data_IF_395113376086
#
_entry.id   IF_395113376086
#
_cell.length_a   1.000
_cell.length_b   1.000
_cell.length_c   1.000
_cell.angle_alpha   90.00
_cell.angle_beta   90.00
_cell.angle_gamma   90.00
#
_symmetry.space_group_name_H-M   'P 1'
#
loop_
_entity.id
_entity.type
_entity.pdbx_description
1 polymer ?
#
# COMPACT_ATOMS: atom_id res chain seq x y z
N UNK A 1 -0.60 13.86 -32.42
CA UNK A 1 -1.35 14.71 -31.75
C UNK A 1 -2.97 14.41 -31.83
N UNK A 2 -3.07 13.63 -32.86
CA UNK A 2 -4.67 12.94 -32.78
C UNK A 2 -5.01 12.41 -31.76
N UNK A 3 -4.17 11.28 -30.60
CA UNK A 3 -4.20 10.38 -29.99
C UNK A 3 -4.02 11.64 -28.27
N UNK A 4 -3.65 12.08 -28.28
CA UNK A 4 -3.34 13.33 -27.23
C UNK A 4 -4.57 13.95 -27.23
N UNK A 5 -5.37 14.42 -27.95
CA UNK A 5 -6.74 15.28 -28.23
C UNK A 5 -7.96 14.38 -27.97
N UNK A 6 -7.54 12.98 -28.12
CA UNK A 6 -9.06 12.14 -28.12
C UNK A 6 -9.08 11.90 -26.62
N UNK A 7 -8.07 11.68 -26.41
CA UNK A 7 -7.38 11.33 -24.25
C UNK A 7 -7.95 12.46 -24.00
N UNK A 8 -7.87 13.84 -24.35
CA UNK A 8 -8.24 15.32 -23.42
C UNK A 8 -10.04 14.84 -23.30
N UNK A 9 -10.70 14.53 -24.55
CA UNK A 9 -11.95 14.77 -24.91
C UNK A 9 -12.70 13.59 -23.84
N UNK A 10 -12.26 12.20 -24.00
CA UNK A 10 -12.04 11.04 -22.80
C UNK A 10 -12.62 11.38 -21.17
N UNK A 11 -11.40 12.27 -20.93
CA UNK A 11 -11.68 12.79 -19.50
C UNK A 11 -12.49 13.85 -19.72
N UNK A 12 -12.50 14.59 -20.37
CA UNK A 12 -14.35 15.52 -19.73
C UNK A 12 -15.43 15.01 -20.15
N UNK A 13 -15.35 13.84 -20.73
CA UNK A 13 -16.81 13.32 -20.56
C UNK A 13 -16.95 12.02 -19.55
N UNK A 14 -16.02 12.01 -18.98
CA UNK A 14 -15.66 11.22 -17.38
C UNK A 14 -16.33 12.15 -16.63
N UNK A 15 -15.65 13.34 -16.28
CA UNK A 15 -15.72 14.29 -15.47
C UNK A 15 -17.64 14.93 -15.45
N UNK A 16 -17.78 14.79 -16.74
CA UNK A 16 -19.25 15.43 -17.08
C UNK A 16 -20.21 13.89 -16.92
N UNK A 17 -19.99 13.00 -16.04
CA UNK A 17 -20.66 11.96 -16.13
C UNK A 17 -21.17 11.55 -17.09
N UNK A 18 -21.46 11.58 -18.44
CA UNK A 18 -21.48 11.11 -19.67
C UNK A 18 -21.23 9.94 -20.13
N UNK A 19 -19.79 9.42 -19.98
CA UNK A 19 -19.09 8.06 -19.98
C UNK A 19 -19.18 7.77 -18.72
N UNK A 20 -19.33 6.87 -17.97
CA UNK A 20 -19.68 6.01 -16.48
C UNK A 20 -18.50 5.45 -16.67
N UNK A 21 -17.37 4.47 -17.64
CA UNK A 21 -16.43 3.80 -17.03
C UNK A 21 -15.62 3.62 -18.56
N UNK A 22 -14.20 3.42 -18.76
CA UNK A 22 -13.29 2.82 -19.57
C UNK A 22 -13.02 2.01 -18.95
N UNK A 23 -13.01 0.57 -19.68
CA UNK A 23 -12.23 -0.53 -19.22
C UNK A 23 -11.80 -1.50 -20.47
N UNK A 24 -10.39 -1.89 -20.08
CA UNK A 24 -9.64 -2.84 -21.13
C UNK A 24 -10.53 -4.07 -20.89
N UNK A 25 -10.32 -4.62 -22.36
CA UNK A 25 -11.26 -6.11 -22.48
C UNK A 25 -10.15 -7.25 -22.48
N UNK A 26 -10.68 -8.28 -21.44
CA UNK A 26 -9.19 -9.74 -21.22
C UNK A 26 -9.25 -10.04 -22.33
N UNK A 27 -8.05 -10.34 -23.17
CA UNK A 27 -7.95 -11.62 -23.36
C UNK A 27 -7.75 -12.72 -22.65
N UNK A 28 -8.99 -13.97 -22.76
CA UNK A 28 -9.09 -15.00 -22.07
C UNK A 28 -7.57 -16.25 -22.71
N UNK A 29 -7.27 -16.12 -24.09
CA UNK A 29 -6.49 -16.52 -24.43
C UNK A 29 -5.07 -16.80 -23.72
N UNK A 30 -4.32 -15.70 -23.65
CA UNK A 30 -3.09 -14.75 -23.19
C UNK A 30 -3.47 -15.27 -21.77
N UNK A 31 -4.15 -14.77 -20.90
CA UNK A 31 -4.81 -15.05 -19.38
C UNK A 31 -4.36 -16.46 -18.88
N UNK A 32 -5.06 -17.37 -19.99
CA UNK A 32 -5.24 -19.00 -19.18
C UNK A 32 -3.97 -19.28 -19.73
N UNK A 33 -2.93 -19.07 -20.58
CA UNK A 33 -1.43 -19.61 -20.78
C UNK A 33 -0.57 -18.78 -19.83
N UNK A 34 -1.00 -17.58 -19.04
CA UNK A 34 0.01 -16.89 -18.13
C UNK A 34 -0.53 -17.52 -16.88
N UNK A 35 -1.79 -18.30 -16.44
CA UNK A 35 -2.61 -18.86 -15.39
C UNK A 35 -1.77 -20.07 -15.14
N UNK A 36 -1.62 -20.99 -16.07
CA UNK A 36 -0.92 -22.43 -16.76
C UNK A 36 0.42 -22.04 -15.86
N UNK A 37 1.03 -21.45 -16.70
CA UNK A 37 3.10 -20.72 -16.39
C UNK A 37 2.61 -20.34 -14.45
N UNK A 38 1.76 -19.54 -14.14
CA UNK A 38 2.00 -18.81 -12.84
C UNK A 38 1.41 -19.62 -11.47
N UNK A 39 0.83 -20.50 -11.97
CA UNK A 39 -0.13 -21.40 -10.19
C UNK A 39 -0.23 -22.69 -10.48
N UNK A 40 1.41 -23.54 -11.00
CA UNK A 40 1.53 -24.77 -11.14
C UNK A 40 1.54 -25.37 -9.23
N UNK A 41 0.57 -26.21 -8.93
CA UNK A 41 0.11 -26.07 -7.71
C UNK A 41 1.16 -26.62 -6.83
N UNK A 42 2.01 -27.60 -7.03
CA UNK A 42 3.01 -28.61 -6.43
C UNK A 42 4.28 -28.00 -6.62
N UNK A 43 4.99 -26.88 -7.28
CA UNK A 43 6.42 -26.53 -6.84
C UNK A 43 6.73 -25.21 -6.60
N UNK A 44 7.63 -25.02 -6.05
CA UNK A 44 8.25 -23.82 -5.66
C UNK A 44 9.06 -23.11 -6.92
N UNK A 45 8.42 -22.61 -7.51
CA UNK A 45 8.88 -21.88 -8.36
C UNK A 45 8.94 -20.37 -8.85
N UNK A 46 9.89 -20.14 -9.13
CA UNK A 46 10.01 -18.44 -9.75
C UNK A 46 8.88 -17.44 -10.07
N UNK A 47 8.59 -16.59 -10.04
CA UNK A 47 7.36 -16.31 -10.91
C UNK A 47 7.63 -15.40 -12.23
N UNK A 48 6.99 -15.76 -13.37
CA UNK A 48 7.56 -15.37 -14.88
C UNK A 48 6.72 -13.92 -14.40
N UNK A 49 7.83 -12.88 -13.88
CA UNK A 49 7.00 -11.68 -14.04
C UNK A 49 6.85 -10.68 -15.27
N UNK A 50 8.05 -11.19 -16.09
CA UNK A 50 7.92 -10.73 -17.55
C UNK A 50 6.39 -10.81 -18.37
N UNK A 51 6.32 -11.88 -17.91
CA UNK A 51 5.07 -12.52 -19.31
C UNK A 51 3.74 -11.45 -18.00
N UNK A 52 3.47 -11.35 -16.59
CA UNK A 52 2.92 -10.68 -15.79
C UNK A 52 2.64 -9.46 -16.25
N UNK A 53 4.18 -8.66 -16.52
CA UNK A 53 4.13 -7.53 -17.34
C UNK A 53 3.14 -6.97 -18.53
N UNK A 54 3.71 -8.27 -19.26
CA UNK A 54 2.99 -8.20 -20.82
C UNK A 54 1.86 -8.27 -21.10
N UNK A 55 0.92 -8.60 -20.34
CA UNK A 55 -0.36 -8.99 -19.70
C UNK A 55 -1.00 -7.78 -19.06
N UNK A 56 -0.55 -7.15 -18.07
CA UNK A 56 -0.99 -6.25 -16.71
C UNK A 56 -0.14 -5.10 -16.74
N UNK A 57 0.82 -4.80 -17.38
CA UNK A 57 1.95 -3.97 -17.44
C UNK A 57 2.91 -3.44 -16.14
N UNK A 58 3.60 -2.56 -16.02
CA UNK A 58 4.36 -2.71 -15.26
C UNK A 58 4.25 -2.58 -13.58
N UNK A 59 3.29 -1.92 -13.44
CA UNK A 59 3.01 -1.18 -12.55
C UNK A 59 2.53 -2.66 -11.55
N UNK A 60 1.70 -3.80 -11.84
CA UNK A 60 1.21 -4.79 -11.49
C UNK A 60 2.48 -5.69 -11.54
N UNK A 61 3.31 -5.86 -12.73
CA UNK A 61 4.40 -6.84 -12.47
C UNK A 61 5.76 -6.07 -11.36
N UNK A 62 5.42 -5.29 -10.78
CA UNK A 62 6.56 -4.73 -9.88
C UNK A 62 5.98 -4.97 -8.56
N UNK A 63 4.47 -5.22 -8.44
CA UNK A 63 3.71 -5.33 -7.18
C UNK A 63 4.52 -7.21 -6.99
N UNK A 64 4.19 -7.74 -8.07
CA UNK A 64 4.39 -9.30 -7.64
C UNK A 64 5.73 -9.49 -7.68
N UNK A 65 6.61 -8.74 -8.64
CA UNK A 65 8.05 -8.83 -8.35
C UNK A 65 8.20 -8.08 -6.76
N UNK A 66 7.83 -7.08 -6.56
CA UNK A 66 8.27 -7.08 -4.89
C UNK A 66 7.75 -8.11 -3.85
N UNK A 67 6.21 -8.88 -4.06
CA UNK A 67 6.17 -9.73 -3.41
C UNK A 67 6.84 -11.03 -3.29
N UNK A 68 7.07 -11.46 -4.76
CA UNK A 68 8.00 -12.67 -4.49
C UNK A 68 9.85 -12.21 -3.71
N UNK A 69 10.03 -11.50 -4.31
CA UNK A 69 11.21 -11.07 -3.66
C UNK A 69 11.29 -10.69 -1.63
N UNK A 70 10.12 -10.37 -1.21
CA UNK A 70 9.89 -9.95 0.05
C UNK A 70 9.62 -11.76 0.67
N UNK A 71 8.75 -12.37 0.10
CA UNK A 71 9.00 -13.57 0.59
C UNK A 71 9.96 -14.43 0.43
N UNK A 72 10.94 -14.71 -0.08
CA UNK A 72 12.13 -14.81 -0.34
C UNK A 72 13.10 -14.56 1.27
N UNK A 73 12.69 -12.96 0.87
CA UNK A 73 13.55 -12.53 1.97
C UNK A 73 13.30 -12.58 3.38
N UNK A 74 11.72 -13.13 3.46
CA UNK A 74 11.66 -13.60 5.07
C UNK A 74 11.90 -14.85 5.19
N UNK A 75 12.23 -15.73 4.43
CA UNK A 75 12.31 -17.25 4.98
C UNK A 75 13.65 -16.99 5.65
N UNK A 76 14.86 -16.52 5.54
CA UNK A 76 15.57 -16.45 6.79
C UNK A 76 15.47 -16.08 7.96
N UNK A 77 14.51 -14.74 7.95
CA UNK A 77 14.18 -14.66 9.51
C UNK A 77 13.16 -15.49 10.06
N UNK A 78 12.38 -16.43 9.65
CA UNK A 78 11.35 -17.61 9.82
C UNK A 78 12.09 -18.71 10.22
N UNK A 79 13.37 -18.86 9.49
CA UNK A 79 14.04 -20.29 9.92
C UNK A 79 15.19 -19.68 11.15
N UNK A 80 15.93 -18.45 11.40
CA UNK A 80 15.93 -18.08 12.88
C UNK A 80 15.34 -18.10 14.11
N UNK A 81 14.20 -17.11 13.48
CA UNK A 81 12.79 -17.10 14.27
C UNK A 81 12.31 -18.43 15.02
N UNK A 82 12.09 -19.19 14.46
CA UNK A 82 11.31 -20.76 14.70
C UNK A 82 12.34 -21.02 15.80
N UNK A 83 13.41 -21.45 15.69
CA UNK A 83 14.41 -22.40 17.11
C UNK A 83 14.17 -21.43 17.90
N UNK A 84 14.25 -19.90 18.07
CA UNK A 84 14.14 -19.31 19.07
C UNK A 84 12.99 -18.95 19.88
N UNK A 85 11.66 -19.72 19.21
CA UNK A 85 10.24 -19.89 19.60
C UNK A 85 10.16 -21.28 20.51
N UNK A 86 10.57 -22.44 19.65
CA UNK A 86 10.23 -22.99 19.85
C UNK A 86 11.35 -24.06 21.18
N UNK A 87 12.17 -23.56 21.41
CA UNK A 87 13.77 -24.09 22.26
C UNK A 87 13.52 -22.81 23.57
N UNK A 88 12.33 -22.04 23.57
CA UNK A 88 12.61 -21.03 24.44
C UNK A 88 13.78 -19.83 24.81
N UNK A 89 14.53 -19.83 23.58
CA UNK A 89 16.09 -19.33 24.20
C UNK A 89 15.87 -17.94 24.23
N UNK A 90 15.49 -17.75 25.59
CA UNK A 90 15.29 -15.88 25.95
C UNK A 90 16.55 -15.38 26.61
N UNK A 91 17.92 -16.29 26.57
CA UNK A 91 19.15 -15.57 27.37
C UNK A 91 19.22 -13.87 26.65
N UNK A 92 19.57 -13.22 27.24
CA UNK A 92 19.70 -11.94 27.05
C UNK A 92 20.79 -11.91 25.73
N UNK A 93 21.78 -12.54 25.78
CA UNK A 93 22.94 -12.17 24.90
C UNK A 93 21.88 -13.19 23.73
N UNK A 94 21.08 -13.90 23.39
CA UNK A 94 20.70 -14.57 22.52
C UNK A 94 19.69 -13.63 21.60
N UNK A 95 19.05 -12.67 22.53
CA UNK A 95 17.74 -11.70 22.05
C UNK A 95 19.19 -10.34 21.30
N UNK A 96 20.16 -10.23 21.69
CA UNK A 96 20.77 -9.30 20.99
C UNK A 96 21.58 -9.64 19.70
N UNK A 97 21.89 -10.95 19.72
CA UNK A 97 21.63 -11.68 18.45
C UNK A 97 20.98 -11.60 17.93
N UNK A 98 19.81 -11.73 17.80
CA UNK A 98 18.42 -11.41 16.88
C UNK A 98 17.82 -10.38 16.56
N UNK A 99 18.01 -9.34 17.58
CA UNK A 99 17.65 -7.95 17.28
C UNK A 99 18.90 -7.26 16.58
N UNK A 100 20.57 -7.72 16.41
CA UNK A 100 21.09 -7.15 15.73
C UNK A 100 21.32 -8.08 14.08
N UNK A 101 20.74 -9.20 13.97
CA UNK A 101 20.30 -9.56 12.48
C UNK A 101 19.14 -9.36 12.15
N UNK A 102 18.09 -9.01 12.96
CA UNK A 102 16.95 -8.46 12.46
C UNK A 102 17.21 -7.15 11.74
N UNK A 103 18.08 -6.30 12.67
CA UNK A 103 18.15 -5.03 11.88
C UNK A 103 18.92 -5.09 10.70
N UNK A 104 20.37 -5.39 10.75
CA UNK A 104 20.94 -5.70 9.32
C UNK A 104 20.40 -6.46 8.58
N UNK A 105 19.35 -6.91 8.68
CA UNK A 105 18.55 -7.63 7.17
C UNK A 105 17.34 -7.12 6.94
N UNK A 106 17.14 -6.32 7.52
CA UNK A 106 15.90 -5.37 7.17
C UNK A 106 16.40 -4.35 6.51
N UNK A 107 18.04 -3.98 6.79
CA UNK A 107 18.40 -2.77 5.81
C UNK A 107 19.11 -3.44 4.73
N UNK A 108 19.34 -4.94 4.65
CA UNK A 108 19.67 -5.23 3.45
C UNK A 108 18.74 -6.06 2.60
N UNK A 109 17.84 -6.10 3.19
CA UNK A 109 16.76 -6.58 2.15
C UNK A 109 15.89 -5.23 1.29
N UNK A 110 15.86 -4.02 2.08
CA UNK A 110 15.64 -2.91 0.90
C UNK A 110 16.61 -2.28 0.51
N UNK A 111 17.77 -2.55 0.57
CA UNK A 111 19.06 -2.03 -0.64
C UNK A 111 19.11 -3.06 -1.55
N UNK A 112 18.83 -4.34 -1.14
CA UNK A 112 18.93 -5.31 -2.57
C UNK A 112 17.38 -4.95 -3.26
N UNK A 113 16.49 -5.21 -2.32
CA UNK A 113 15.07 -4.71 -3.55
C UNK A 113 15.86 -3.21 -4.82
N UNK A 114 15.69 -2.26 -3.86
CA UNK A 114 16.13 -1.16 -4.61
C UNK A 114 17.01 -1.43 -5.72
N UNK A 115 18.56 -2.42 -5.42
CA UNK A 115 18.77 -2.89 -6.80
C UNK A 115 18.36 -3.23 -7.75
N UNK A 116 17.66 -4.50 -7.12
CA UNK A 116 16.88 -5.25 -8.20
C UNK A 116 15.67 -5.03 -8.72
N UNK A 117 15.10 -3.73 -8.57
CA UNK A 117 13.74 -2.75 -9.04
C UNK A 117 14.60 -2.08 -9.89
N UNK A 118 15.26 -1.32 -9.41
CA UNK A 118 16.25 -0.66 -10.67
C UNK A 118 16.54 -1.61 -11.96
N UNK A 119 17.48 -2.29 -11.44
CA UNK A 119 17.59 -3.64 -12.36
C UNK A 119 16.44 -3.87 -13.80
N UNK A 120 14.87 -4.28 -13.10
CA UNK A 120 13.96 -4.63 -13.96
C UNK A 120 13.30 -3.64 -14.29
N UNK A 121 13.44 -2.55 -13.69
CA UNK A 121 13.21 -1.11 -14.55
C UNK A 121 14.01 -0.66 -15.90
N UNK A 122 15.19 -0.78 -15.65
CA UNK A 122 16.15 -1.04 -16.23
C UNK A 122 16.03 -1.45 -17.39
N UNK A 123 15.98 -3.28 -17.63
CA UNK A 123 15.39 -4.12 -18.79
C UNK A 123 14.14 -3.64 -19.08
N UNK A 124 13.00 -3.14 -18.72
CA UNK A 124 11.51 -2.65 -18.98
C UNK A 124 11.56 -1.81 -19.80
N UNK A 125 12.80 -0.78 -19.65
CA UNK A 125 12.85 0.50 -20.45
C UNK A 125 11.47 1.50 -19.79
N UNK A 126 11.45 1.56 -18.64
CA UNK A 126 10.40 2.26 -18.07
C UNK A 126 11.07 3.11 -17.22
N UNK A 127 12.49 3.04 -16.46
CA UNK A 127 13.20 4.12 -15.79
C UNK A 127 14.02 4.75 -16.64
N UNK A 128 13.64 4.67 -18.10
CA UNK A 128 14.04 5.88 -18.60
C UNK A 128 13.54 6.87 -19.10
N UNK A 129 12.00 6.44 -19.54
CA UNK A 129 10.51 7.13 -19.39
C UNK A 129 10.79 8.23 -18.71
N UNK A 130 10.49 9.62 -19.07
CA UNK A 130 10.44 10.93 -18.61
C UNK A 130 8.76 11.14 -18.09
N UNK A 131 8.83 10.49 -17.12
CA UNK A 131 7.19 10.93 -16.56
C UNK A 131 7.18 12.23 -16.13
N UNK A 132 8.18 13.00 -16.40
CA UNK A 132 7.62 14.51 -16.09
C UNK A 132 7.20 14.94 -17.60
N UNK A 133 6.57 14.14 -18.13
CA UNK A 133 5.86 14.80 -19.55
C UNK A 133 4.80 14.11 -19.20
N UNK A 134 4.57 13.08 -18.49
CA UNK A 134 3.02 12.93 -18.28
C UNK A 134 1.91 13.81 -18.32
N UNK A 135 0.83 13.56 -18.72
CA UNK A 135 0.06 14.62 -18.50
C UNK A 135 -0.91 15.26 -17.30
N UNK A 136 -1.50 16.24 -17.22
CA UNK A 136 -2.09 16.05 -15.98
C UNK A 136 -3.10 15.69 -15.71
N UNK A 137 -3.05 14.62 -14.37
CA UNK A 137 -4.33 13.74 -13.83
C UNK A 137 -5.69 14.34 -14.57
N UNK A 138 -7.16 13.92 -14.80
CA UNK A 138 -8.11 14.48 -14.77
C UNK A 138 -8.77 15.43 -14.39
N UNK A 139 -8.83 14.91 -12.63
CA UNK A 139 -8.85 15.99 -11.42
C UNK A 139 -8.23 17.54 -11.32
N UNK A 140 -7.23 17.28 -11.92
CA UNK A 140 -6.43 19.06 -12.03
C UNK A 140 -7.39 20.12 -12.12
N UNK A 141 -7.54 21.13 -11.83
CA UNK A 141 -8.05 22.13 -12.28
C UNK A 141 -7.32 23.15 -12.02
N UNK A 142 -6.89 24.67 -12.38
CA UNK A 142 -6.43 25.66 -12.31
C UNK A 142 -6.81 26.60 -13.40
N UNK A 143 -6.09 27.79 -13.46
CA UNK A 143 -6.32 28.98 -14.54
C UNK A 143 -5.26 28.42 -15.55
N UNK A 144 -6.16 28.64 -16.98
CA UNK A 144 -5.53 27.88 -18.41
C UNK A 144 -4.22 28.92 -18.61
N UNK A 145 -2.73 28.26 -18.98
CA UNK A 145 -1.66 28.95 -19.11
C UNK A 145 -0.72 27.90 -20.01
N UNK A 146 0.67 28.56 -20.51
CA UNK A 146 1.74 28.01 -20.71
C UNK A 146 2.62 27.58 -19.85
N UNK A 147 2.71 25.74 -19.46
CA UNK A 147 3.78 25.35 -19.00
C UNK A 147 4.98 25.94 -19.26
N UNK A 148 5.77 26.31 -18.23
CA UNK A 148 6.97 26.34 -19.00
C UNK A 148 8.23 25.59 -19.21
N UNK A 149 7.59 24.13 -19.00
CA UNK A 149 8.56 22.87 -19.46
C UNK A 149 7.89 22.42 -20.87
N UNK A 150 6.51 22.36 -20.88
CA UNK A 150 6.57 21.74 -21.92
C UNK A 150 6.17 22.45 -23.15
N UNK A 151 5.63 23.70 -22.68
CA UNK A 151 4.74 24.65 -23.94
C UNK A 151 3.84 24.58 -24.41
N UNK A 152 3.25 23.64 -23.68
CA UNK A 152 1.56 23.60 -23.72
C UNK A 152 0.67 24.38 -23.28
N UNK A 153 -0.44 24.75 -23.65
CA UNK A 153 -1.83 25.25 -22.63
C UNK A 153 -2.07 24.29 -21.89
N UNK A 154 -2.12 24.64 -20.82
CA UNK A 154 -2.44 23.23 -19.52
C UNK A 154 -2.90 24.30 -18.16
N UNK A 155 -3.54 23.57 -17.44
CA UNK A 155 -4.14 24.00 -16.15
C UNK A 155 -3.14 24.69 -15.29
N UNK A 156 -2.48 25.48 -14.94
CA UNK A 156 -1.49 25.92 -14.01
C UNK A 156 -2.36 26.25 -12.46
N UNK A 157 -1.55 25.48 -11.39
CA UNK A 157 -2.01 25.98 -10.06
C UNK A 157 -1.21 26.21 -9.35
N UNK A 158 -1.00 27.87 -8.51
CA UNK A 158 -0.07 27.79 -7.42
C UNK A 158 0.64 26.92 -6.55
N UNK A 159 1.59 26.75 -6.58
CA UNK A 159 2.03 25.76 -5.56
C UNK A 159 1.73 26.39 -3.95
N UNK A 160 2.26 26.93 -3.81
CA UNK A 160 2.18 27.79 -2.53
C UNK A 160 0.90 27.54 -1.73
N UNK A 161 -0.49 27.84 -2.70
CA UNK A 161 -1.81 27.54 -2.47
C UNK A 161 -2.07 25.91 -2.23
N UNK A 162 -1.42 25.25 -2.78
CA UNK A 162 -1.54 23.46 -2.47
C UNK A 162 -1.30 23.42 -1.12
N UNK A 163 0.48 23.50 -1.13
CA UNK A 163 1.07 23.82 0.16
C UNK A 163 0.18 24.18 1.55
N UNK A 164 0.05 25.50 1.56
CA UNK A 164 -1.17 25.80 2.48
C UNK A 164 -2.35 25.08 2.28
N UNK A 165 -2.76 24.26 1.89
CA UNK A 165 -4.11 23.40 2.19
C UNK A 165 -3.77 22.41 2.48
N UNK A 166 -2.08 21.61 2.27
CA UNK A 166 -1.47 20.34 2.70
C UNK A 166 -1.61 20.79 4.47
N UNK A 167 -0.65 21.82 4.99
CA UNK A 167 -0.13 22.06 5.74
C UNK A 167 -1.52 22.49 7.01
N UNK A 168 -2.01 23.12 6.54
CA UNK A 168 -3.20 23.85 7.26
C UNK A 168 -4.51 23.15 7.34
N UNK A 169 -4.75 21.63 6.66
CA UNK A 169 -6.41 21.46 6.71
C UNK A 169 -6.02 19.63 6.13
N UNK A 170 -5.01 19.20 5.81
CA UNK A 170 -5.11 17.71 5.52
C UNK A 170 -3.83 17.30 7.12
N UNK A 171 -2.58 18.15 7.39
CA UNK A 171 -1.86 17.55 8.56
C UNK A 171 -2.79 18.05 9.98
N UNK A 172 -3.41 18.89 10.08
CA UNK A 172 -4.40 18.93 11.33
C UNK A 172 -5.40 17.42 11.54
N UNK A 173 -6.17 17.09 10.40
CA UNK A 173 -7.05 16.59 10.38
C UNK A 173 -6.10 14.96 10.39
N UNK A 174 -5.19 14.53 9.63
CA UNK A 174 -4.23 13.58 10.50
C UNK A 174 -3.64 13.28 11.22
N UNK A 175 -3.43 14.37 12.36
CA UNK A 175 -3.34 14.69 13.27
C UNK A 175 -4.35 14.30 14.25
N UNK A 176 -5.25 14.79 14.49
CA UNK A 176 -6.65 14.66 14.83
C UNK A 176 -7.09 13.27 14.92
N UNK A 177 -6.87 12.41 13.53
CA UNK A 177 -6.86 10.69 13.50
C UNK A 177 -6.19 10.09 14.07
N UNK A 178 -4.57 10.16 14.23
CA UNK A 178 -4.21 9.86 14.94
C UNK A 178 -4.51 9.88 16.71
N UNK A 179 -4.34 10.95 16.77
CA UNK A 179 -4.88 11.08 17.78
C UNK A 179 -6.44 10.42 18.66
N UNK A 180 -7.32 10.39 17.54
CA UNK A 180 -8.46 9.84 17.63
C UNK A 180 -8.07 8.12 17.95
N UNK A 181 -7.30 7.62 17.04
CA UNK A 181 -7.07 6.19 17.05
C UNK A 181 -6.31 5.55 18.74
N UNK A 182 -5.39 6.67 18.88
CA UNK A 182 -4.55 6.25 19.92
C UNK A 182 -5.80 6.29 21.47
N UNK A 183 -6.82 7.46 21.68
CA UNK A 183 -7.59 7.26 22.24
C UNK A 183 -9.10 6.18 22.50
N UNK A 184 -8.83 5.42 20.98
CA UNK A 184 -9.53 4.30 20.83
C UNK A 184 -8.82 3.16 21.08
N UNK A 185 -7.51 3.02 21.41
CA UNK A 185 -6.32 1.82 22.03
C UNK A 185 -6.16 2.08 23.18
N UNK A 186 -6.83 3.27 24.00
CA UNK A 186 -6.39 3.53 25.31
C UNK A 186 -8.22 2.89 25.90
N UNK A 187 -9.17 2.89 25.31
CA UNK A 187 -10.89 2.28 25.82
C UNK A 187 -10.27 1.04 24.94
N UNK A 188 -9.66 0.42 24.30
CA UNK A 188 -9.41 -1.10 24.26
C UNK A 188 -8.60 -1.70 25.77
N UNK A 189 -7.55 -0.58 26.00
CA UNK A 189 -7.03 -1.35 27.17
C UNK A 189 -7.60 -1.64 28.60
N UNK A 190 -8.73 -0.42 28.65
CA UNK A 190 -9.50 -0.34 29.64
C UNK A 190 -10.56 -1.71 29.80
N UNK A 191 -10.97 -2.41 28.34
CA UNK A 191 -11.97 -2.77 28.08
C UNK A 191 -11.16 -4.01 28.53
N UNK A 192 -9.45 -4.73 28.39
CA UNK A 192 -8.99 -5.43 28.46
C UNK A 192 -8.70 -5.94 29.67
N UNK A 193 -8.30 -4.60 30.52
CA UNK A 193 -8.37 -4.87 31.82
C UNK A 193 -9.43 -5.03 33.13
N UNK A 194 -10.63 -4.74 32.31
CA UNK A 194 -12.08 -5.28 32.48
C UNK A 194 -12.40 -6.52 32.81
N UNK A 195 -12.10 -7.19 31.43
CA UNK A 195 -12.25 -8.71 31.21
C UNK A 195 -11.33 -9.08 31.93
N UNK A 196 -10.05 -8.81 32.38
CA UNK A 196 -9.24 -9.59 33.00
C UNK A 196 -9.45 -9.49 34.53
N UNK A 197 -9.97 -8.67 35.20
CA UNK A 197 -10.63 -8.60 36.33
C UNK A 197 -11.88 -9.60 36.82
N UNK A 198 -12.57 -9.65 35.40
CA UNK A 198 -13.75 -10.70 35.24
C UNK A 198 -13.51 -12.23 35.39
N UNK A 199 -12.01 -12.30 34.83
CA UNK A 199 -11.64 -13.76 34.76
C UNK A 199 -10.66 -14.03 36.04
N UNK A 200 -10.42 -13.43 36.90
CA UNK A 200 -9.64 -13.41 37.53
C UNK A 200 -11.02 -13.73 38.93
N UNK A 201 -12.17 -12.68 39.37
CA UNK A 201 -13.05 -13.01 40.29
C UNK A 201 -13.61 -14.58 40.04
N UNK A 202 -14.39 -14.86 38.93
CA UNK A 202 -14.57 -15.89 38.26
C UNK A 202 -14.17 -17.43 38.17
N UNK A 203 -13.14 -17.62 38.09
CA UNK A 203 -12.13 -18.72 37.86
C UNK A 203 -12.68 -19.61 37.26
N UNK A 204 -14.08 -19.29 36.41
CA UNK A 204 -14.81 -20.41 35.25
C UNK A 204 -13.65 -20.42 33.79
N UNK A 205 -13.73 -21.81 33.08
CA UNK A 205 -13.42 -21.73 32.06
C UNK A 205 -14.13 -21.11 30.86
N UNK A 206 -15.70 -20.91 31.17
CA UNK A 206 -16.43 -19.66 30.53
C UNK A 206 -15.48 -18.21 30.18
N UNK A 207 -15.04 -17.76 31.33
CA UNK A 207 -14.18 -16.76 31.54
C UNK A 207 -13.08 -16.27 30.49
N UNK A 208 -11.94 -17.34 30.59
CA UNK A 208 -11.29 -18.01 29.66
C UNK A 208 -11.51 -17.19 28.23
N UNK A 209 -12.58 -17.79 27.46
CA UNK A 209 -13.46 -17.16 26.13
C UNK A 209 -13.21 -15.47 26.11
N UNK A 210 -14.32 -15.30 27.13
CA UNK A 210 -14.36 -13.75 27.31
C UNK A 210 -12.89 -12.88 27.50
N UNK A 211 -11.89 -12.98 27.83
CA UNK A 211 -10.39 -12.55 27.41
C UNK A 211 -10.34 -12.23 25.74
N UNK A 212 -10.53 -13.24 24.78
CA UNK A 212 -10.84 -12.49 23.86
C UNK A 212 -11.74 -11.83 23.11
N UNK A 213 -12.69 -11.79 23.71
CA UNK A 213 -13.75 -10.45 23.57
C UNK A 213 -13.31 -9.03 23.05
N UNK A 214 -12.71 -8.40 23.87
CA UNK A 214 -12.09 -7.24 23.79
C UNK A 214 -11.33 -7.17 22.47
N UNK A 215 -10.43 -8.22 22.37
CA UNK A 215 -9.16 -8.25 20.95
C UNK A 215 -9.89 -8.20 19.81
N UNK A 216 -11.32 -8.83 19.35
CA UNK A 216 -12.17 -8.97 18.49
C UNK A 216 -13.45 -8.29 18.04
N UNK A 217 -13.51 -7.00 18.88
CA UNK A 217 -14.19 -5.97 18.91
C UNK A 217 -13.41 -4.80 18.45
N UNK A 218 -12.42 -4.48 18.90
CA UNK A 218 -11.23 -3.94 18.55
C UNK A 218 -10.95 -4.37 17.42
N UNK A 219 -10.00 -5.36 16.86
CA UNK A 219 -10.20 -5.38 15.20
C UNK A 219 -11.13 -5.25 14.26
N UNK A 220 -12.58 -5.68 14.32
CA UNK A 220 -13.57 -4.58 14.20
C UNK A 220 -13.51 -3.41 14.07
N UNK A 221 -13.65 -2.74 14.86
CA UNK A 221 -13.45 -1.15 15.17
C UNK A 221 -12.38 -0.86 14.49
N UNK A 222 -11.04 -1.42 14.48
CA UNK A 222 -10.02 -0.80 13.38
C UNK A 222 -10.30 -0.75 12.10
N UNK A 223 -11.04 -2.17 11.16
CA UNK A 223 -11.56 -2.29 9.84
C UNK A 223 -11.96 -1.58 9.98
N UNK A 224 -13.56 -0.91 10.47
CA UNK A 224 -14.29 -0.08 10.29
C UNK A 224 -13.56 1.45 10.14
N UNK A 225 -12.30 1.93 11.43
CA UNK A 225 -11.85 3.21 11.12
C UNK A 225 -11.03 3.19 10.36
N UNK A 226 -10.59 2.14 9.79
CA UNK A 226 -9.60 2.11 8.64
C UNK A 226 -10.63 2.64 7.19
N UNK A 227 -11.72 2.14 6.97
CA UNK A 227 -12.07 2.09 5.99
C UNK A 227 -13.12 4.02 5.98
N UNK A 228 -13.56 4.24 6.95
CA UNK A 228 -13.70 5.47 7.14
C UNK A 228 -12.81 6.71 6.86
N UNK A 229 -11.80 6.39 7.37
CA UNK A 229 -10.03 7.21 7.40
C UNK A 229 -9.68 7.03 5.89
N UNK A 230 -10.04 5.74 5.17
CA UNK A 230 -9.48 5.94 4.04
C UNK A 230 -10.76 7.07 2.75
N UNK A 231 -11.71 7.03 3.09
CA UNK A 231 -12.57 7.39 2.24
C UNK A 231 -12.89 8.73 2.61
N UNK A 232 -12.40 9.37 4.07
CA UNK A 232 -11.57 11.14 4.13
C UNK A 232 -10.47 11.24 3.69
N UNK A 233 -9.54 10.01 3.57
CA UNK A 233 -7.84 10.63 3.28
C UNK A 233 -8.06 10.87 1.58
N UNK A 234 -8.99 9.79 0.60
CA UNK A 234 -9.25 10.50 -1.05
C UNK A 234 -10.20 11.38 -1.12
N UNK A 235 -10.68 11.63 -0.34
CA UNK A 235 -11.69 13.10 -0.33
C UNK A 235 -10.79 13.93 -0.52
N UNK A 236 -9.81 14.51 1.06
CA UNK A 236 -9.50 15.35 1.50
C UNK A 236 -7.93 15.93 -0.06
N UNK A 237 -7.45 14.45 -0.06
CA UNK A 237 -6.68 14.25 -1.19
C UNK A 237 -6.50 14.98 -2.50
N UNK A 238 -8.05 14.89 -3.01
CA UNK A 238 -8.74 15.29 -3.97
C UNK A 238 -8.61 16.60 -3.99
N UNK A 239 -9.41 17.08 -3.09
CA UNK A 239 -9.56 18.43 -2.73
C UNK A 239 -7.87 19.41 -2.21
N UNK A 240 -7.47 18.93 -1.67
CA UNK A 240 -6.30 19.73 -1.85
C UNK A 240 -5.36 19.40 -2.93
N UNK A 241 -5.48 18.78 -4.22
CA UNK A 241 -5.55 18.34 -5.19
C UNK A 241 -6.00 19.33 -6.08
N UNK A 242 -7.34 20.33 -6.26
CA UNK A 242 -8.19 21.15 -6.75
C UNK A 242 -7.67 22.47 -7.05
#
# INVERSE_FOLDING_TARGET
MLITCLWEQVRRLLTSGIVVQVFPLHDNEALKKLEDTWYTRFTLKFQPIDRIRGYFGETIALYFGFLEYFTFALIPMAIIGLPYYLFAWEDYDKYVIFASFNLIWSTVILEVWKRGCASMTYRWGTLVMKRKFEEPRPGYHGVLGINAVTGREEPLYPSYKRQLRIYLVSLPFVCLCLYFSLFVMMIYFDMEAWALGLHEDSGSEWTSILLYVPSIIYAIVIEIMNRLYRYAAEFLTSWGKT
#
